data_IF_312679279072
#
_entry.id   IF_312679279072
#
_cell.length_a   1.000
_cell.length_b   1.000
_cell.length_c   1.000
_cell.angle_alpha   90.00
_cell.angle_beta   90.00
_cell.angle_gamma   90.00
#
_symmetry.space_group_name_H-M   'P 1'
#
loop_
_entity.id
_entity.type
_entity.pdbx_description
1 polymer ?
#
# COMPACT_ATOMS: atom_id res chain seq x y z
N UNK A 1 41.98 3.62 -18.74
CA UNK A 1 41.50 2.08 -18.84
C UNK A 1 42.08 1.03 -17.86
N UNK A 2 41.16 0.19 -17.81
CA UNK A 2 41.21 -0.96 -17.13
C UNK A 2 40.68 -0.98 -16.07
N UNK A 3 38.90 -1.21 -16.33
CA UNK A 3 38.15 -2.00 -15.24
C UNK A 3 37.04 -2.43 -15.39
N UNK A 4 37.16 -3.32 -16.82
CA UNK A 4 35.87 -4.48 -17.81
C UNK A 4 35.39 -5.57 -17.23
N UNK A 5 37.04 -6.16 -16.27
CA UNK A 5 36.83 -7.80 -16.38
C UNK A 5 36.30 -8.34 -14.99
N UNK A 6 35.54 -7.49 -14.05
CA UNK A 6 35.08 -8.31 -12.81
C UNK A 6 33.52 -8.51 -12.96
N UNK A 7 32.97 -7.92 -13.69
CA UNK A 7 31.14 -8.22 -14.02
C UNK A 7 30.90 -9.94 -14.92
N UNK A 8 31.84 -10.36 -15.18
CA UNK A 8 31.61 -11.47 -15.43
C UNK A 8 31.66 -12.87 -14.66
N UNK A 9 31.99 -12.81 -13.99
CA UNK A 9 32.04 -14.12 -13.07
C UNK A 9 30.74 -14.16 -12.24
N UNK A 10 30.13 -12.79 -12.03
CA UNK A 10 28.98 -13.31 -11.35
C UNK A 10 27.61 -13.27 -11.87
N UNK A 11 27.37 -14.30 -13.47
CA UNK A 11 26.32 -14.73 -14.26
C UNK A 11 26.21 -16.15 -13.62
N UNK A 12 27.43 -17.16 -13.20
CA UNK A 12 27.16 -18.13 -13.16
C UNK A 12 26.59 -18.79 -11.84
N UNK A 13 26.46 -18.25 -10.52
CA UNK A 13 26.09 -18.43 -9.84
C UNK A 13 24.51 -18.71 -9.63
N UNK A 14 23.82 -18.19 -10.66
CA UNK A 14 22.25 -18.26 -10.12
C UNK A 14 21.79 -19.27 -10.63
N UNK A 15 22.11 -20.44 -11.41
CA UNK A 15 21.18 -21.63 -12.10
C UNK A 15 21.15 -22.35 -11.17
N UNK A 16 21.45 -22.29 -9.64
CA UNK A 16 22.23 -23.57 -8.41
C UNK A 16 20.84 -23.34 -7.55
N UNK A 17 20.06 -23.04 -7.60
CA UNK A 17 18.64 -23.21 -6.45
C UNK A 17 17.52 -23.22 -6.82
N UNK A 18 16.80 -24.52 -7.91
CA UNK A 18 15.61 -25.16 -7.74
C UNK A 18 15.79 -26.34 -7.10
N UNK A 19 14.81 -26.46 -5.90
CA UNK A 19 14.29 -27.76 -5.48
C UNK A 19 14.83 -27.84 -4.10
N UNK A 20 13.76 -27.42 -2.91
CA UNK A 20 13.46 -27.95 -1.70
C UNK A 20 12.08 -27.58 -1.93
N UNK A 21 10.87 -28.16 -1.82
CA UNK A 21 10.19 -29.28 -1.55
C UNK A 21 10.16 -29.75 0.15
N UNK A 22 8.94 -29.41 0.72
CA UNK A 22 8.80 -29.59 2.31
C UNK A 22 7.41 -28.68 2.59
N UNK A 23 6.40 -29.00 2.56
CA UNK A 23 5.17 -29.09 2.93
C UNK A 23 5.36 -29.41 4.51
N UNK A 24 4.43 -28.39 5.87
CA UNK A 24 4.45 -29.13 7.07
C UNK A 24 3.44 -28.49 7.59
N UNK A 25 2.45 -29.01 8.07
CA UNK A 25 1.27 -28.69 9.01
C UNK A 25 1.05 -27.77 9.88
N UNK A 26 0.22 -26.88 9.50
CA UNK A 26 -0.85 -26.57 11.18
C UNK A 26 0.24 -26.83 12.68
N UNK A 27 0.02 -25.58 13.41
CA UNK A 27 -0.51 -25.49 14.80
C UNK A 27 -1.52 -24.90 14.80
N UNK A 28 -2.34 -25.49 15.60
CA UNK A 28 -3.27 -24.34 16.11
C UNK A 28 -2.84 -24.13 17.51
N UNK A 29 -2.81 -22.92 17.84
CA UNK A 29 -2.83 -22.72 19.19
C UNK A 29 -4.07 -21.65 19.73
N UNK A 30 -4.87 -22.14 19.89
CA UNK A 30 -5.72 -21.85 21.16
C UNK A 30 -5.53 -21.42 22.05
N UNK A 31 -5.57 -19.93 22.46
CA UNK A 31 -6.12 -19.62 24.23
C UNK A 31 -7.17 -18.36 24.47
N UNK A 32 -7.74 -19.26 24.90
CA UNK A 32 -8.93 -17.88 25.57
C UNK A 32 -7.85 -17.30 26.46
N UNK A 33 -8.08 -15.97 27.07
CA UNK A 33 -8.22 -15.97 28.67
C UNK A 33 -8.59 -14.48 28.60
N UNK A 34 -9.44 -13.61 28.62
CA UNK A 34 -9.77 -12.52 29.40
C UNK A 34 -9.98 -12.72 30.56
N UNK A 35 -9.27 -11.37 31.31
CA UNK A 35 -10.10 -11.62 32.36
C UNK A 35 -10.53 -9.66 32.66
N UNK A 36 -11.63 -9.55 32.61
CA UNK A 36 -12.10 -7.69 33.22
C UNK A 36 -11.79 -7.55 34.65
N UNK A 37 -11.17 -6.17 34.74
CA UNK A 37 -11.20 -5.72 35.78
C UNK A 37 -12.32 -4.59 35.98
N UNK A 38 -12.81 -4.85 37.31
CA UNK A 38 -14.17 -3.41 37.21
C UNK A 38 -13.45 -2.82 38.12
N UNK A 39 -14.03 -1.55 38.33
CA UNK A 39 -12.78 0.13 38.91
C UNK A 39 -14.20 1.07 38.82
N UNK A 40 -14.66 1.37 39.73
CA UNK A 40 -15.31 2.43 39.91
C UNK A 40 -14.79 3.74 39.86
N UNK A 41 -14.89 4.58 39.55
CA UNK A 41 -16.12 5.85 39.50
C UNK A 41 -15.30 6.76 40.55
N UNK A 42 -14.82 8.34 39.93
CA UNK A 42 -14.36 9.30 40.85
C UNK A 42 -14.83 10.76 40.09
N UNK A 43 -15.78 11.17 40.60
CA UNK A 43 -16.67 12.28 40.53
C UNK A 43 -15.73 13.64 40.40
N UNK A 44 -15.29 14.22 40.16
CA UNK A 44 -15.10 16.02 40.16
C UNK A 44 -15.27 17.20 39.58
N UNK A 45 -15.40 18.37 39.20
CA UNK A 45 -15.91 19.19 38.64
C UNK A 45 -15.01 20.30 37.81
N UNK A 46 -16.17 20.63 36.93
CA UNK A 46 -15.97 22.39 36.33
C UNK A 46 -15.30 23.26 36.29
N UNK A 47 -14.93 23.52 35.13
CA UNK A 47 -14.51 24.88 34.52
C UNK A 47 -13.96 24.74 33.16
N UNK A 48 -14.64 25.62 32.09
CA UNK A 48 -15.47 27.00 31.68
C UNK A 48 -15.30 26.81 30.37
N UNK A 49 -16.18 27.39 29.30
CA UNK A 49 -16.38 27.89 28.01
C UNK A 49 -15.28 27.91 27.58
N UNK A 50 -14.63 27.96 26.54
CA UNK A 50 -14.32 28.74 24.82
C UNK A 50 -14.91 28.45 23.87
N UNK A 51 -15.47 29.60 23.65
CA UNK A 51 -16.35 29.90 22.03
C UNK A 51 -15.20 29.91 21.22
N UNK A 52 -15.92 29.79 19.35
CA UNK A 52 -14.86 29.98 18.56
C UNK A 52 -13.66 29.07 18.34
N UNK A 53 -13.99 28.28 17.29
CA UNK A 53 -14.48 28.61 15.78
C UNK A 53 -15.15 27.43 15.19
N UNK A 54 -16.41 27.75 14.45
CA UNK A 54 -16.83 27.32 13.74
C UNK A 54 -15.79 26.88 12.46
N UNK A 55 -16.45 25.17 12.19
CA UNK A 55 -16.06 24.40 11.29
C UNK A 55 -16.88 22.94 11.06
N UNK A 56 -17.90 23.42 11.08
CA UNK A 56 -19.41 22.31 11.56
C UNK A 56 -19.05 22.09 9.64
N UNK A 57 -17.94 21.69 9.51
CA UNK A 57 -18.17 21.24 8.01
C UNK A 57 -19.15 19.97 8.13
N UNK A 58 -20.30 20.22 8.15
CA UNK A 58 -21.17 18.46 8.34
C UNK A 58 -20.57 17.60 7.27
N UNK A 59 -19.74 16.61 7.66
CA UNK A 59 -19.78 15.30 6.96
C UNK A 59 -20.33 15.16 6.06
N UNK A 60 -19.87 15.16 4.38
CA UNK A 60 -21.32 14.70 3.74
C UNK A 60 -20.53 13.51 3.61
N UNK A 61 -21.87 12.78 3.32
CA UNK A 61 -21.80 11.36 3.86
C UNK A 61 -21.17 10.11 3.04
N UNK A 62 -19.94 10.76 2.48
CA UNK A 62 -19.35 9.72 1.97
C UNK A 62 -18.18 10.01 1.40
N UNK A 63 -17.29 10.54 2.37
CA UNK A 63 -15.69 10.73 2.43
C UNK A 63 -15.01 9.56 2.93
N UNK A 64 -14.93 8.75 1.54
CA UNK A 64 -14.53 7.51 1.27
C UNK A 64 -13.03 7.63 1.59
N UNK A 65 -12.45 8.89 1.09
CA UNK A 65 -11.40 9.19 1.19
C UNK A 65 -10.70 10.36 1.93
N UNK A 66 -11.30 9.88 3.21
CA UNK A 66 -10.38 10.82 4.58
C UNK A 66 -8.99 11.10 4.15
N UNK A 67 -8.88 11.94 4.01
CA UNK A 67 -7.22 12.60 4.58
C UNK A 67 -6.40 12.07 5.67
N UNK A 68 -5.55 11.97 5.80
CA UNK A 68 -4.98 11.76 7.25
C UNK A 68 -5.50 10.06 7.85
N UNK A 69 -6.28 9.75 7.44
CA UNK A 69 -6.37 8.04 7.90
C UNK A 69 -5.74 7.19 7.36
N UNK A 70 -5.84 5.72 7.99
CA UNK A 70 -4.97 4.66 7.36
C UNK A 70 -6.03 3.81 6.65
N UNK A 71 -5.41 3.15 5.23
CA UNK A 71 -5.58 1.76 5.12
C UNK A 71 -4.33 0.82 5.70
N UNK A 72 -4.94 -0.23 5.60
CA UNK A 72 -4.00 -1.86 5.99
C UNK A 72 -3.85 -2.00 4.85
N UNK A 73 -3.16 -2.46 3.93
CA UNK A 73 -2.52 -3.47 2.93
C UNK A 73 -1.71 -4.65 3.30
N UNK A 74 -1.76 -5.55 2.85
CA UNK A 74 -0.73 -6.84 2.89
C UNK A 74 1.24 -6.17 3.06
N UNK A 75 1.56 -5.10 2.82
CA UNK A 75 2.46 -4.61 3.07
C UNK A 75 2.38 -3.52 4.18
N UNK A 76 1.55 -3.29 5.45
CA UNK A 76 0.97 -2.11 5.94
C UNK A 76 0.14 -1.38 6.07
N UNK A 77 0.29 -0.53 7.20
CA UNK A 77 -0.75 0.72 6.79
C UNK A 77 0.23 1.93 6.17
N UNK A 78 -0.60 2.38 5.32
CA UNK A 78 -0.72 3.47 4.72
C UNK A 78 -1.08 4.81 4.75
N UNK A 79 -0.68 6.25 4.81
CA UNK A 79 -1.74 7.12 5.16
C UNK A 79 -2.24 7.86 3.95
N UNK A 80 -3.58 7.77 4.12
CA UNK A 80 -4.42 8.15 3.16
C UNK A 80 -4.24 10.27 2.72
N UNK A 81 -3.84 10.06 1.60
CA UNK A 81 -2.85 11.61 1.34
C UNK A 81 -3.91 12.19 0.46
N UNK A 82 -5.68 11.35 0.08
CA UNK A 82 -6.47 12.30 -0.92
C UNK A 82 -6.77 11.47 -2.14
N UNK A 83 -7.56 12.47 -2.93
CA UNK A 83 -8.13 12.35 -4.27
C UNK A 83 -7.33 12.91 -5.16
N UNK A 84 -6.38 12.00 -6.02
CA UNK A 84 -5.92 13.17 -7.20
C UNK A 84 -6.50 12.33 -8.43
N UNK A 85 -6.22 13.39 -9.33
CA UNK A 85 -7.08 13.16 -11.01
C UNK A 85 -5.76 12.11 -11.94
N UNK A 86 -6.04 10.97 -12.37
CA UNK A 86 -4.95 9.86 -13.28
C UNK A 86 -5.69 9.53 -14.37
N UNK A 87 -4.85 10.05 -15.48
CA UNK A 87 -5.31 9.79 -17.08
C UNK A 87 -5.15 8.44 -17.20
N UNK A 88 -6.29 7.97 -17.26
CA UNK A 88 -6.10 6.24 -18.10
C UNK A 88 -7.04 6.23 -18.85
N UNK A 89 -6.29 5.48 -20.00
CA UNK A 89 -7.04 5.10 -21.74
C UNK A 89 -7.45 6.16 -22.01
N UNK A 90 -7.13 7.41 -21.72
CA UNK A 90 -7.79 8.72 -22.39
C UNK A 90 -8.66 9.15 -21.22
N UNK A 91 -9.05 8.71 -20.72
CA UNK A 91 -10.31 9.16 -19.50
C UNK A 91 -9.61 9.49 -18.03
N UNK A 92 -10.18 10.78 -17.52
CA UNK A 92 -9.27 10.85 -15.94
C UNK A 92 -10.37 10.86 -14.87
N UNK A 93 -9.69 9.66 -14.15
CA UNK A 93 -10.27 9.33 -12.90
C UNK A 93 -10.21 9.85 -11.82
N UNK A 94 -11.08 10.06 -10.45
CA UNK A 94 -10.34 10.76 -9.77
C UNK A 94 -10.51 9.30 -8.61
N UNK A 95 -8.97 9.62 -7.81
CA UNK A 95 -8.39 7.87 -7.61
C UNK A 95 -8.20 8.46 -5.59
N UNK A 96 -8.54 7.91 -4.91
CA UNK A 96 -7.89 7.94 -3.40
C UNK A 96 -6.68 7.64 -3.20
N UNK A 97 -5.70 8.05 -2.69
CA UNK A 97 -4.58 7.55 -2.96
C UNK A 97 -3.89 7.87 -1.12
N UNK A 98 -3.19 6.69 -1.39
CA UNK A 98 -2.44 6.41 0.24
C UNK A 98 -0.86 5.84 -0.07
N UNK A 99 -0.11 6.61 0.39
CA UNK A 99 1.17 6.58 0.92
C UNK A 99 2.11 6.01 1.90
N UNK A 100 3.24 5.42 1.76
CA UNK A 100 3.89 4.66 3.27
C UNK A 100 5.50 4.94 2.47
N UNK A 101 6.31 4.59 3.69
CA UNK A 101 7.76 4.69 3.43
C UNK A 101 7.83 3.58 4.60
N UNK A 102 8.80 2.44 3.97
CA UNK A 102 9.38 1.54 4.47
C UNK A 102 11.01 1.98 4.90
N UNK A 103 11.83 2.01 6.39
CA UNK A 103 12.60 1.75 6.21
C UNK A 103 13.24 0.92 6.65
N UNK A 104 14.68 0.28 5.90
CA UNK A 104 15.14 -1.00 6.62
C UNK A 104 16.97 -0.58 6.56
N UNK A 105 17.44 -1.54 7.90
CA UNK A 105 19.05 -0.87 7.89
C UNK A 105 19.54 -0.47 6.84
N UNK A 106 19.03 -1.05 5.40
CA UNK A 106 20.30 -0.91 3.98
C UNK A 106 19.11 -0.85 3.05
N UNK A 107 17.80 -0.30 3.14
CA UNK A 107 17.11 0.22 2.20
C UNK A 107 15.73 0.79 2.81
N UNK A 108 15.64 1.68 1.96
CA UNK A 108 14.09 3.00 1.65
C UNK A 108 13.36 2.60 0.58
N UNK A 109 12.26 2.61 0.57
CA UNK A 109 11.20 1.62 0.16
C UNK A 109 10.06 2.77 -0.16
N UNK A 110 9.56 3.83 -0.74
CA UNK A 110 8.01 4.30 -0.69
C UNK A 110 7.38 3.68 -1.83
N UNK A 111 6.08 3.69 -1.05
CA UNK A 111 5.04 2.79 -1.87
C UNK A 111 3.89 3.87 -1.91
N UNK A 112 3.16 4.33 -3.04
CA UNK A 112 1.91 4.97 -3.19
C UNK A 112 1.00 3.93 -3.74
N UNK A 113 -0.52 4.00 -3.61
CA UNK A 113 -1.27 2.89 -3.86
C UNK A 113 -2.99 3.46 -3.92
N UNK A 114 -2.94 3.92 -5.55
CA UNK A 114 -4.30 4.87 -5.32
C UNK A 114 -5.82 3.97 -6.25
N UNK A 115 -6.91 4.22 -5.52
CA UNK A 115 -7.76 3.14 -5.63
C UNK A 115 -9.67 4.14 -5.81
N UNK A 116 -10.08 3.23 -7.01
CA UNK A 116 -11.37 3.68 -6.64
C UNK A 116 -12.46 3.51 -5.30
N UNK A 117 -13.55 3.87 -5.39
CA UNK A 117 -14.18 4.23 -4.17
C UNK A 117 -14.88 2.68 -3.52
N UNK A 118 -15.31 1.72 -5.01
CA UNK A 118 -15.38 0.25 -4.88
C UNK A 118 -14.44 -0.56 -5.32
N UNK A 119 -13.18 -0.10 -5.05
CA UNK A 119 -11.64 -0.62 -5.05
C UNK A 119 -11.78 -1.92 -6.34
N UNK A 120 -12.44 -1.88 -7.26
CA UNK A 120 -12.10 -2.61 -8.44
C UNK A 120 -10.95 -1.83 -9.63
N UNK A 121 -10.79 -0.68 -9.08
CA UNK A 121 -9.18 -0.17 -10.23
C UNK A 121 -8.72 0.08 -8.82
N UNK A 122 -6.86 -0.05 -9.65
CA UNK A 122 -6.25 0.50 -8.43
C UNK A 122 -4.88 0.70 -8.98
N UNK A 123 -3.86 1.44 -8.67
CA UNK A 123 -2.58 1.96 -9.54
C UNK A 123 -1.80 1.84 -7.99
N UNK A 124 -0.69 0.76 -8.71
CA UNK A 124 0.47 0.89 -7.23
C UNK A 124 1.57 1.61 -7.63
N UNK A 125 2.30 2.02 -7.29
CA UNK A 125 3.99 2.77 -7.30
C UNK A 125 4.36 2.18 -6.34
N UNK A 126 5.82 2.06 -6.90
CA UNK A 126 7.18 1.70 -5.87
C UNK A 126 8.11 2.53 -6.17
N UNK A 127 9.09 2.69 -4.94
CA UNK A 127 10.15 3.63 -5.63
C UNK A 127 11.47 2.30 -6.05
N UNK A 128 12.08 3.48 -6.81
CA UNK A 128 13.49 2.02 -7.06
C UNK A 128 14.88 2.49 -6.41
N UNK A 129 15.22 1.21 -5.81
CA UNK A 129 16.88 1.50 -5.32
C UNK A 129 17.54 2.31 -5.72
N UNK A 130 17.61 2.81 -6.90
CA UNK A 130 18.44 3.51 -7.91
C UNK A 130 18.25 5.05 -7.42
N UNK A 131 17.17 5.44 -8.00
CA UNK A 131 16.62 6.91 -8.21
C UNK A 131 15.55 7.21 -6.58
N UNK A 132 14.65 6.35 -6.12
CA UNK A 132 14.29 6.50 -5.02
C UNK A 132 12.71 7.45 -5.68
N UNK A 133 12.76 7.35 -6.91
CA UNK A 133 11.28 8.06 -7.61
C UNK A 133 10.49 6.57 -8.07
N UNK A 134 8.99 7.23 -7.40
CA UNK A 134 8.17 6.37 -7.76
C UNK A 134 7.66 5.75 -9.26
N UNK A 135 7.99 4.42 -9.54
CA UNK A 135 7.35 4.08 -10.73
C UNK A 135 6.38 3.30 -11.32
N UNK A 136 5.89 3.21 -11.98
CA UNK A 136 4.17 2.59 -11.91
C UNK A 136 5.08 1.17 -11.58
N UNK A 137 4.12 0.03 -10.83
CA UNK A 137 4.54 -1.07 -10.66
C UNK A 137 3.71 -2.18 -11.09
N UNK A 138 1.82 -1.91 -10.51
CA UNK A 138 0.57 -3.00 -10.96
C UNK A 138 -0.18 -1.36 -11.52
N UNK A 139 -1.08 -2.30 -12.23
CA UNK A 139 -2.49 -1.87 -12.10
C UNK A 139 -3.37 -2.74 -12.30
N UNK A 140 -4.30 -2.47 -11.08
CA UNK A 140 -5.66 -3.33 -11.57
C UNK A 140 -6.70 -3.12 -11.95
N UNK A 141 -7.35 -3.78 -12.82
CA UNK A 141 -8.75 -3.11 -13.91
C UNK A 141 -9.53 -4.45 -13.14
N UNK A 142 -11.27 -3.98 -13.85
CA UNK A 142 -12.40 -4.58 -14.53
C UNK A 142 -11.62 -4.75 -15.85
N UNK A 143 -12.15 -5.83 -16.37
CA UNK A 143 -12.40 -6.50 -17.86
C UNK A 143 -13.64 -7.30 -17.87
N UNK A 144 -14.79 -6.52 -17.88
CA UNK A 144 -16.01 -7.52 -18.20
C UNK A 144 -16.09 -7.67 -16.69
N UNK A 145 -16.54 -9.16 -16.54
CA UNK A 145 -16.71 -10.18 -15.40
C UNK A 145 -15.45 -10.65 -14.21
N UNK A 146 -13.97 -10.02 -15.34
CA UNK A 146 -12.77 -10.30 -14.57
C UNK A 146 -12.38 -9.39 -14.13
N UNK A 147 -11.68 -9.30 -12.71
CA UNK A 147 -10.35 -8.65 -12.54
C UNK A 147 -9.34 -8.64 -13.36
N UNK A 148 -8.57 -7.77 -14.19
CA UNK A 148 -7.31 -8.06 -14.57
C UNK A 148 -6.03 -7.06 -13.57
N UNK A 149 -4.93 -7.78 -13.88
CA UNK A 149 -3.63 -7.22 -13.12
C UNK A 149 -2.46 -7.25 -14.41
N UNK A 150 -2.33 -5.86 -14.60
CA UNK A 150 -1.32 -5.50 -15.29
C UNK A 150 -0.05 -5.32 -14.39
N UNK A 151 1.43 -5.56 -14.75
CA UNK A 151 2.97 -5.76 -13.87
C UNK A 151 3.92 -5.17 -14.99
N UNK A 152 4.33 -3.87 -14.23
CA UNK A 152 4.64 -3.00 -15.26
C UNK A 152 6.42 -3.24 -15.08
N UNK A 153 7.19 -3.19 -15.71
CA UNK A 153 8.90 -3.06 -15.72
C UNK A 153 8.72 -1.45 -15.32
N UNK A 154 10.28 -0.60 -15.04
CA UNK A 154 10.75 0.48 -14.54
C UNK A 154 10.23 1.32 -15.82
N UNK A 155 10.44 1.06 -16.67
CA UNK A 155 10.73 1.48 -17.96
C UNK A 155 9.02 2.25 -18.44
N UNK A 156 8.16 1.72 -17.33
CA UNK A 156 6.51 1.74 -17.99
C UNK A 156 6.16 0.71 -18.84
N UNK A 157 7.03 -0.34 -19.36
CA UNK A 157 6.49 -1.42 -20.42
C UNK A 157 5.49 -2.52 -19.75
N UNK A 158 5.14 -3.04 -20.48
CA UNK A 158 4.11 -4.12 -19.95
C UNK A 158 4.96 -5.24 -19.44
N UNK A 159 5.25 -5.85 -18.39
CA UNK A 159 6.12 -7.01 -18.00
C UNK A 159 4.42 -8.29 -18.22
N UNK A 160 3.64 -8.62 -17.90
CA UNK A 160 2.86 -9.33 -17.52
C UNK A 160 1.28 -8.56 -17.64
N UNK A 161 0.56 -9.31 -17.97
CA UNK A 161 -1.00 -9.32 -17.82
C UNK A 161 -1.73 -10.63 -17.60
N UNK A 162 -2.37 -10.17 -16.67
CA UNK A 162 -3.39 -11.58 -16.72
C UNK A 162 -4.68 -10.82 -15.67
N UNK A 163 -5.38 -11.88 -15.71
CA UNK A 163 -6.87 -11.91 -16.02
C UNK A 163 -7.58 -13.02 -15.25
N UNK A 164 -8.27 -12.80 -13.62
CA UNK A 164 -9.32 -13.67 -13.38
C UNK A 164 -10.61 -14.21 -13.57
#
# INVERSE_FOLDING_TARGET
MTNIKIITILAILMIGILMTSGCTQTEESNSNNNPTPSGNMEDNPADKPNDNLENNVKPDADDWCSIGTYVTGSTGKMTVTGIENHKIQGNTMELCCSESEFTGEDFEMKQKVCYTQDEDYSLMWQSTPESNELVLFSESYPQGDKLCVKVFNPDGSILMEACD
#
